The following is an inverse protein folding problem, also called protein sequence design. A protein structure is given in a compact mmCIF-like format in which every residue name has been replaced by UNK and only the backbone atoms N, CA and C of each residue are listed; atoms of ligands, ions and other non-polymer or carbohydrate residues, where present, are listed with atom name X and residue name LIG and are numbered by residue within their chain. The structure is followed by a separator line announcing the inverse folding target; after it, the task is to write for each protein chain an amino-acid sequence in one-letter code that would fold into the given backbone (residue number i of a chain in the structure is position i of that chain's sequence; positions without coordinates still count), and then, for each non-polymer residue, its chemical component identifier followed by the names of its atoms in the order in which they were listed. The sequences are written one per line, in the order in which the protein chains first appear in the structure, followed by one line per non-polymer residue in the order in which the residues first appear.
data_IF_206611051114
#
_entry.id   IF_206611051114
#
_cell.length_a   1.000
_cell.length_b   1.000
_cell.length_c   1.000
_cell.angle_alpha   90.00
_cell.angle_beta   90.00
_cell.angle_gamma   90.00
#
_symmetry.space_group_name_H-M   'P 1'
#
loop_
_entity.id
_entity.type
_entity.pdbx_description
1 polymer ?
#
# COMPACT_ATOMS: atom_id res chain seq x y z
N UNK A 1 -34.06 4.07 -25.64
CA UNK A 1 -33.11 2.68 -26.19
C UNK A 1 -32.20 2.70 -25.24
N UNK A 2 -32.65 1.01 -24.49
CA UNK A 2 -31.18 0.66 -23.64
C UNK A 2 -30.21 -0.29 -24.62
N UNK A 3 -29.55 0.55 -24.91
CA UNK A 3 -28.21 -0.99 -25.11
C UNK A 3 -27.54 -1.77 -24.23
N UNK A 4 -27.89 -2.57 -24.45
CA UNK A 4 -27.36 -3.61 -23.72
C UNK A 4 -26.11 -3.94 -24.18
N UNK A 5 -25.07 -3.35 -23.70
CA UNK A 5 -23.67 -4.28 -24.07
C UNK A 5 -23.24 -5.25 -23.23
N UNK A 6 -22.75 -6.41 -23.92
CA UNK A 6 -22.48 -7.59 -23.42
C UNK A 6 -20.97 -7.51 -23.12
N UNK A 7 -20.36 -8.07 -21.61
CA UNK A 7 -19.37 -7.98 -21.72
C UNK A 7 -18.99 -9.37 -21.38
N UNK A 8 -17.76 -9.64 -22.74
CA UNK A 8 -17.46 -10.65 -23.05
C UNK A 8 -15.95 -10.54 -22.18
N UNK A 9 -16.03 -11.62 -21.28
CA UNK A 9 -14.63 -12.27 -20.61
C UNK A 9 -13.98 -13.49 -21.71
N UNK A 10 -12.94 -12.99 -21.65
CA UNK A 10 -12.06 -13.15 -23.11
C UNK A 10 -11.00 -14.48 -21.33
N UNK A 11 -11.49 -15.92 -21.71
CA UNK A 11 -10.37 -16.63 -20.91
C UNK A 11 -8.82 -16.62 -22.26
N UNK A 12 -7.66 -15.90 -21.84
CA UNK A 12 -6.20 -15.86 -22.55
C UNK A 12 -5.83 -17.12 -21.37
N UNK A 13 -5.61 -19.08 -21.64
CA UNK A 13 -4.72 -19.77 -21.23
C UNK A 13 -3.16 -18.99 -21.87
N UNK A 14 -2.41 -18.53 -20.63
CA UNK A 14 -0.81 -18.41 -20.73
C UNK A 14 -0.10 -19.94 -20.50
N UNK A 15 0.59 -20.04 -22.12
CA UNK A 15 1.05 -20.91 -21.49
C UNK A 15 2.83 -20.68 -21.56
N UNK A 16 3.69 -21.19 -20.93
CA UNK A 16 4.50 -21.01 -20.13
C UNK A 16 5.90 -22.02 -20.87
N UNK A 17 6.45 -21.24 -21.94
CA UNK A 17 7.49 -22.30 -22.70
C UNK A 17 8.77 -21.78 -22.13
N UNK A 18 9.23 -22.89 -21.18
CA UNK A 18 10.74 -23.16 -21.19
C UNK A 18 11.43 -23.57 -21.83
N UNK A 19 12.67 -22.98 -22.43
CA UNK A 19 13.73 -23.18 -23.65
C UNK A 19 14.70 -23.68 -22.56
N UNK A 20 15.01 -25.15 -22.79
CA UNK A 20 16.32 -25.20 -22.16
C UNK A 20 17.09 -25.51 -23.17
N UNK A 21 18.03 -24.22 -23.46
CA UNK A 21 19.34 -24.69 -24.26
C UNK A 21 20.70 -25.12 -23.78
N UNK A 22 20.46 -26.16 -24.36
CA UNK A 22 22.04 -27.04 -24.13
C UNK A 22 23.49 -26.47 -24.90
N UNK A 23 24.70 -26.49 -24.50
CA UNK A 23 25.44 -25.99 -25.07
C UNK A 23 26.61 -27.12 -25.08
N UNK A 24 27.70 -27.56 -25.80
CA UNK A 24 28.67 -28.79 -25.55
C UNK A 24 29.35 -28.54 -25.10
N UNK A 25 30.35 -29.03 -24.15
CA UNK A 25 31.78 -29.34 -24.12
C UNK A 25 33.01 -29.21 -24.87
N UNK A 26 33.91 -28.10 -24.34
CA UNK A 26 35.07 -28.19 -24.89
C UNK A 26 36.47 -28.10 -24.15
N UNK A 27 37.28 -29.02 -23.37
CA UNK A 27 38.53 -28.41 -22.95
C UNK A 27 39.51 -28.04 -23.94
N UNK A 28 40.26 -26.98 -23.01
CA UNK A 28 41.44 -27.10 -23.36
C UNK A 28 42.56 -26.07 -22.44
N UNK A 29 43.54 -26.16 -21.65
CA UNK A 29 44.27 -25.86 -20.27
C UNK A 29 44.88 -24.39 -21.24
N UNK A 30 46.25 -24.02 -20.13
CA UNK A 30 46.12 -22.50 -19.22
C UNK A 30 47.05 -21.28 -19.09
N UNK A 31 46.37 -20.49 -19.19
CA UNK A 31 47.11 -19.37 -18.63
C UNK A 31 46.94 -18.26 -18.15
N UNK A 32 47.96 -18.47 -17.06
CA UNK A 32 48.04 -17.33 -16.23
C UNK A 32 48.50 -16.24 -16.36
N UNK A 33 47.13 -15.06 -16.39
CA UNK A 33 47.37 -13.86 -16.45
C UNK A 33 46.36 -13.20 -15.13
N UNK A 34 46.76 -12.45 -14.08
CA UNK A 34 45.62 -11.73 -13.25
C UNK A 34 45.39 -10.48 -13.69
N UNK A 35 44.04 -10.93 -14.09
CA UNK A 35 43.06 -9.93 -14.23
C UNK A 35 42.61 -9.58 -13.55
N UNK A 36 42.69 -8.91 -12.10
CA UNK A 36 41.70 -7.96 -11.26
C UNK A 36 40.21 -8.46 -11.61
N UNK A 37 39.76 -9.56 -10.51
CA UNK A 37 38.46 -10.13 -10.23
C UNK A 37 37.27 -8.66 -9.95
N UNK A 38 37.13 -7.84 -11.32
CA UNK A 38 35.99 -7.14 -11.41
C UNK A 38 34.85 -8.54 -10.74
N UNK A 39 34.67 -8.37 -9.84
CA UNK A 39 33.27 -9.44 -9.50
C UNK A 39 32.29 -8.45 -9.98
N UNK A 40 31.64 -8.73 -11.09
CA UNK A 40 30.73 -8.37 -11.78
C UNK A 40 29.61 -8.87 -11.09
N UNK A 41 28.79 -8.14 -9.64
CA UNK A 41 28.17 -8.56 -8.95
C UNK A 41 27.03 -9.19 -9.62
N UNK A 42 26.49 -10.66 -10.19
CA UNK A 42 25.80 -11.10 -10.55
C UNK A 42 24.22 -9.97 -9.79
N UNK A 43 23.65 -9.33 -10.40
CA UNK A 43 23.01 -8.62 -10.39
C UNK A 43 21.79 -9.75 -10.27
N UNK A 44 21.14 -10.31 -9.01
CA UNK A 44 20.24 -11.16 -8.63
C UNK A 44 19.11 -10.28 -10.11
N UNK A 45 18.52 -11.10 -10.92
CA UNK A 45 17.36 -10.79 -11.83
C UNK A 45 16.73 -10.09 -10.93
N UNK A 46 16.49 -8.67 -10.68
CA UNK A 46 15.97 -7.96 -9.75
C UNK A 46 14.82 -7.87 -9.92
N UNK A 47 13.85 -8.08 -9.17
CA UNK A 47 12.49 -8.94 -9.10
C UNK A 47 11.72 -7.31 -9.64
N UNK A 48 11.16 -7.91 -11.26
CA UNK A 48 10.98 -6.38 -11.85
C UNK A 48 9.44 -5.54 -11.41
N UNK A 49 9.31 -5.97 -10.13
CA UNK A 49 7.64 -5.47 -9.75
C UNK A 49 8.04 -4.58 -8.91
N UNK A 50 7.02 -3.58 -8.46
CA UNK A 50 6.84 -2.67 -7.88
C UNK A 50 7.04 -3.94 -6.05
N UNK A 51 7.38 -3.30 -4.86
CA UNK A 51 7.20 -3.78 -3.70
C UNK A 51 5.89 -3.37 -3.03
N UNK A 52 4.95 -4.02 -2.57
CA UNK A 52 3.95 -3.95 -2.22
C UNK A 52 3.39 -4.71 -0.54
N UNK A 53 3.56 -3.64 0.25
CA UNK A 53 3.12 -4.23 1.98
C UNK A 53 1.61 -3.66 2.88
N UNK A 54 1.67 -4.27 3.55
CA UNK A 54 0.03 -4.00 4.09
C UNK A 54 0.84 -3.86 5.82
N UNK A 55 0.81 -2.90 6.48
CA UNK A 55 1.22 -2.67 7.43
C UNK A 55 -0.18 -2.09 8.94
N UNK A 56 -0.09 -2.71 9.56
CA UNK A 56 -1.23 -2.43 10.90
C UNK A 56 -2.28 -2.64 10.91
N UNK A 57 -2.56 -3.46 10.50
CA UNK A 57 -3.63 -4.45 10.40
C UNK A 57 -4.30 -5.01 11.77
N UNK A 58 -5.56 -4.94 12.17
CA UNK A 58 -5.87 -5.33 13.40
C UNK A 58 -5.89 -6.47 13.74
N UNK A 59 -5.72 -7.24 14.68
CA UNK A 59 -5.86 -8.47 14.47
C UNK A 59 -7.68 -8.78 14.53
N UNK A 60 -8.58 -7.96 15.24
CA UNK A 60 -9.86 -8.32 14.92
C UNK A 60 -10.38 -6.62 14.70
N UNK A 61 -11.49 -6.98 13.78
CA UNK A 61 -12.76 -6.39 13.53
C UNK A 61 -14.09 -6.59 13.67
N UNK A 62 -14.59 -6.07 15.01
CA UNK A 62 -16.00 -5.68 15.02
C UNK A 62 -16.97 -5.99 13.85
N UNK A 63 -17.96 -6.57 13.45
CA UNK A 63 -19.15 -6.28 12.79
C UNK A 63 -20.33 -5.54 13.55
N UNK A 64 -20.08 -4.17 12.63
CA UNK A 64 -20.78 -3.39 12.94
C UNK A 64 -20.21 -2.28 13.89
N UNK A 65 -18.67 -2.03 14.28
CA UNK A 65 -18.21 -1.31 15.22
C UNK A 65 -17.71 -0.01 13.90
N UNK A 66 -16.63 0.24 14.80
CA UNK A 66 -15.86 1.27 14.16
C UNK A 66 -14.72 0.77 13.10
N UNK A 67 -14.64 1.99 11.76
CA UNK A 67 -13.50 1.62 11.00
C UNK A 67 -12.31 1.14 11.58
N UNK A 68 -11.52 0.01 11.06
CA UNK A 68 -10.33 -0.06 11.48
C UNK A 68 -9.45 0.13 10.07
N UNK A 69 -8.65 1.32 10.77
CA UNK A 69 -7.68 1.94 10.00
C UNK A 69 -6.39 1.25 9.89
N UNK A 70 -5.91 0.63 8.78
CA UNK A 70 -4.44 0.43 8.15
C UNK A 70 -3.53 1.19 7.13
N UNK A 71 -2.41 0.62 7.07
CA UNK A 71 -1.55 1.29 6.13
C UNK A 71 -1.04 0.68 4.92
N UNK A 72 -1.36 1.00 3.66
CA UNK A 72 -0.91 0.48 2.87
C UNK A 72 0.45 0.99 2.08
N UNK A 73 1.62 0.00 1.83
CA UNK A 73 3.07 0.95 1.44
C UNK A 73 3.62 0.30 0.12
N UNK A 74 3.60 1.08 -1.03
CA UNK A 74 4.24 0.79 -2.04
C UNK A 74 5.62 0.85 -3.36
N UNK A 75 6.70 0.42 -2.90
CA UNK A 75 7.45 1.23 -2.91
C UNK A 75 8.18 0.81 -4.64
N UNK A 76 8.39 1.63 -5.88
CA UNK A 76 8.44 1.62 -7.27
C UNK A 76 10.14 1.16 -7.61
N UNK A 77 10.20 -0.23 -7.23
CA UNK A 77 11.79 -0.98 -7.29
C UNK A 77 12.26 -1.13 -8.55
N UNK A 78 11.62 -1.09 -9.43
CA UNK A 78 11.09 -0.54 -11.05
C UNK A 78 11.98 0.02 -11.50
N UNK A 79 13.02 0.02 -12.20
CA UNK A 79 13.86 0.70 -12.61
C UNK A 79 13.64 2.07 -13.73
N UNK A 80 12.01 2.08 -13.97
CA UNK A 80 11.24 2.86 -14.32
C UNK A 80 10.33 3.54 -13.55
N UNK A 81 9.80 4.70 -14.23
CA UNK A 81 8.11 5.18 -13.45
C UNK A 81 6.83 4.15 -14.04
N UNK A 82 6.21 4.25 -12.57
CA UNK A 82 5.19 3.15 -12.97
C UNK A 82 3.68 4.04 -12.90
N UNK A 83 2.80 3.59 -14.06
CA UNK A 83 1.14 4.32 -13.13
C UNK A 83 0.33 3.06 -13.28
N UNK A 84 -0.29 2.60 -12.28
CA UNK A 84 -0.68 1.88 -11.61
C UNK A 84 -2.00 1.70 -11.20
N UNK A 85 -2.86 0.70 -11.08
CA UNK A 85 -4.34 0.35 -10.01
C UNK A 85 -4.38 -0.38 -8.80
N UNK A 86 -4.66 0.52 -7.57
CA UNK A 86 -4.48 -0.21 -6.61
C UNK A 86 -5.68 -1.18 -6.04
N UNK A 87 -5.73 -2.18 -5.69
CA UNK A 87 -6.94 -3.03 -5.24
C UNK A 87 -6.58 -3.53 -3.90
N UNK A 88 -7.63 -3.64 -3.56
CA UNK A 88 -8.04 -4.46 -2.28
C UNK A 88 -8.74 -5.37 -2.58
N UNK A 89 -8.47 -7.12 -1.90
CA UNK A 89 -9.21 -8.19 -1.98
C UNK A 89 -9.34 -8.00 -0.61
N UNK A 90 -10.56 -9.04 -0.55
CA UNK A 90 -10.74 -9.73 1.39
C UNK A 90 -11.49 -11.10 1.12
N UNK A 91 -11.84 -11.80 2.18
CA UNK A 91 -12.51 -12.56 1.87
C UNK A 91 -12.07 -13.47 3.56
N UNK A 92 -13.05 -14.46 3.76
CA UNK A 92 -13.28 -15.05 4.94
C UNK A 92 -13.21 -16.54 4.66
N UNK A 93 -12.74 -17.28 5.96
CA UNK A 93 -12.55 -18.65 5.74
C UNK A 93 -13.90 -19.70 5.38
N UNK A 94 -14.88 -19.25 6.16
CA UNK A 94 -16.11 -19.82 6.04
C UNK A 94 -17.13 -19.52 5.99
N UNK A 95 -17.52 -18.06 5.98
CA UNK A 95 -18.55 -17.30 5.75
C UNK A 95 -18.28 -15.99 4.92
N UNK A 96 -18.92 -16.64 3.27
CA UNK A 96 -18.67 -15.34 2.55
C UNK A 96 -18.69 -14.10 2.61
N UNK A 97 -17.70 -12.98 2.43
CA UNK A 97 -17.54 -11.38 3.30
C UNK A 97 -18.23 -10.72 1.84
N UNK A 98 -19.36 -10.45 1.75
CA UNK A 98 -19.48 -10.17 0.15
C UNK A 98 -19.35 -8.82 0.11
N UNK A 99 -19.05 -7.92 -0.77
CA UNK A 99 -19.01 -6.23 -1.17
C UNK A 99 -19.97 -5.81 -0.01
N UNK A 100 -21.60 -5.98 0.18
CA UNK A 100 -22.46 -5.58 0.96
C UNK A 100 -22.32 -5.37 1.96
N UNK A 101 -21.39 -6.22 2.57
CA UNK A 101 -21.23 -6.36 4.18
C UNK A 101 -19.92 -5.96 4.72
N UNK A 102 -18.98 -5.24 3.93
CA UNK A 102 -18.52 -4.39 4.10
C UNK A 102 -18.27 -3.04 3.49
N UNK A 103 -17.46 -1.60 3.93
CA UNK A 103 -17.31 -0.87 3.54
C UNK A 103 -15.92 -0.68 3.33
N UNK A 104 -14.82 -0.52 2.26
CA UNK A 104 -13.64 0.22 2.33
C UNK A 104 -13.83 1.84 1.91
N UNK A 105 -12.64 2.19 2.30
CA UNK A 105 -12.43 3.59 2.19
C UNK A 105 -11.02 3.62 2.21
N UNK A 106 -10.15 4.86 1.02
CA UNK A 106 -9.26 4.79 1.53
C UNK A 106 -9.05 6.64 1.56
N UNK A 107 -7.68 6.90 2.16
CA UNK A 107 -7.23 8.35 1.83
C UNK A 107 -7.01 8.85 0.75
N UNK A 108 -7.63 9.48 -0.08
CA UNK A 108 -6.93 10.13 -1.42
C UNK A 108 -5.63 10.41 -1.10
N UNK A 109 -4.49 10.13 -1.84
CA UNK A 109 -3.50 10.31 -1.88
C UNK A 109 -3.14 12.22 -2.39
N UNK A 110 -4.01 12.77 -2.56
CA UNK A 110 -3.83 14.27 -3.67
C UNK A 110 -4.22 15.06 -2.20
N UNK A 111 -5.75 14.72 -2.43
CA UNK A 111 -6.49 15.84 -1.54
C UNK A 111 -6.72 15.57 -0.09
N UNK A 112 -6.15 14.19 0.21
CA UNK A 112 -5.99 13.67 1.69
C UNK A 112 -7.54 13.39 2.06
N UNK A 113 -8.55 13.80 1.47
CA UNK A 113 -9.51 13.29 1.60
C UNK A 113 -10.04 11.72 1.88
N UNK A 114 -11.07 11.27 2.23
CA UNK A 114 -11.82 10.19 2.63
C UNK A 114 -12.81 9.96 1.38
N UNK A 115 -12.15 8.74 0.72
CA UNK A 115 -13.00 8.27 -0.50
C UNK A 115 -13.42 7.01 -0.33
N UNK A 116 -14.85 6.32 -0.82
CA UNK A 116 -15.06 4.94 -0.58
C UNK A 116 -14.39 4.74 -1.99
N UNK A 117 -14.18 3.38 -1.71
CA UNK A 117 -13.80 2.57 -2.87
C UNK A 117 -14.72 1.89 -3.81
N UNK A 118 -14.13 1.12 -5.07
CA UNK A 118 -15.28 0.79 -5.57
C UNK A 118 -14.98 -0.70 -5.99
N UNK A 119 -15.81 -1.25 -5.51
CA UNK A 119 -16.00 -2.81 -6.27
C UNK A 119 -16.21 -3.19 -7.32
N UNK A 120 -15.45 -3.68 -7.89
CA UNK A 120 -15.01 -4.75 -9.08
C UNK A 120 -15.58 -5.81 -10.02
N UNK A 121 -15.72 -6.46 -8.59
CA UNK A 121 -16.45 -8.02 -8.37
C UNK A 121 -18.04 -7.80 -8.50
N UNK A 122 -18.91 -8.88 -8.63
CA UNK A 122 -20.09 -9.11 -8.45
C UNK A 122 -20.76 -8.70 -6.98
N UNK A 123 -21.39 -7.89 -6.70
CA UNK A 123 -21.86 -8.38 -4.86
C UNK A 123 -22.08 -9.13 -4.45
N UNK A 124 -22.36 -10.37 -5.20
CA UNK A 124 -22.29 -11.47 -4.63
C UNK A 124 -21.44 -12.82 -4.52
N UNK A 125 -20.67 -12.15 -5.13
CA UNK A 125 -19.29 -12.90 -4.97
C UNK A 125 -18.18 -13.03 -3.28
N UNK A 126 -17.94 -14.05 -3.54
CA UNK A 126 -17.40 -14.34 -1.89
C UNK A 126 -16.21 -13.72 -1.43
N UNK A 127 -15.31 -13.14 -2.54
CA UNK A 127 -14.50 -12.57 -2.65
C UNK A 127 -14.25 -11.33 -2.71
N UNK A 128 -14.85 -10.28 -2.51
CA UNK A 128 -15.14 -9.19 -3.13
C UNK A 128 -13.78 -8.08 -3.21
N UNK A 129 -13.38 -7.80 -4.61
CA UNK A 129 -11.75 -6.89 -4.97
C UNK A 129 -12.78 -5.33 -5.16
N UNK A 130 -12.32 -4.87 -4.35
CA UNK A 130 -12.21 -3.17 -4.19
C UNK A 130 -10.99 -2.44 -5.13
N UNK A 131 -11.45 -1.97 -5.76
CA UNK A 131 -10.54 -0.84 -6.57
C UNK A 131 -10.40 0.86 -5.76
N UNK A 132 -9.50 0.96 -5.02
CA UNK A 132 -8.93 2.26 -4.38
C UNK A 132 -9.27 3.32 -5.33
N UNK A 133 -10.11 3.75 -6.05
CA UNK A 133 -10.15 4.66 -6.97
C UNK A 133 -11.85 4.73 -7.35
N UNK A 134 -12.00 5.96 -8.16
CA UNK A 134 -13.39 5.95 -8.72
C UNK A 134 -13.98 4.84 -9.92
N UNK A 135 -14.95 4.03 -10.21
CA UNK A 135 -15.44 4.12 -11.56
C UNK A 135 -16.36 4.70 -12.09
N UNK A 136 -16.76 5.14 -13.25
CA UNK A 136 -17.21 5.64 -14.51
C UNK A 136 -18.14 5.30 -14.89
N UNK A 137 -19.43 4.37 -15.65
CA UNK A 137 -19.78 3.39 -16.09
C UNK A 137 -19.41 2.14 -16.05
N UNK A 138 -18.86 1.71 -15.12
CA UNK A 138 -18.45 0.19 -14.97
C UNK A 138 -16.91 0.35 -15.48
N UNK A 139 -16.14 1.12 -15.80
CA UNK A 139 -14.85 1.12 -15.96
C UNK A 139 -14.32 1.90 -15.15
N UNK A 140 -12.84 1.73 -15.28
CA UNK A 140 -11.66 2.70 -14.18
C UNK A 140 -11.72 4.20 -14.44
N UNK A 141 -12.25 5.07 -13.96
CA UNK A 141 -12.08 6.39 -14.18
C UNK A 141 -10.43 6.68 -14.44
N UNK A 142 -9.94 8.07 -15.03
CA UNK A 142 -8.83 8.28 -15.15
C UNK A 142 -8.41 8.67 -13.83
N UNK A 143 -9.15 8.78 -12.94
CA UNK A 143 -8.38 9.83 -11.42
C UNK A 143 -8.20 8.19 -10.77
N UNK A 144 -8.57 7.03 -11.09
CA UNK A 144 -8.57 5.83 -10.77
C UNK A 144 -6.81 5.65 -10.63
N UNK A 145 -6.09 6.08 -11.78
CA UNK A 145 -4.51 5.84 -11.67
C UNK A 145 -3.42 6.36 -10.96
N UNK A 146 -2.69 5.86 -10.72
CA UNK A 146 -1.84 6.82 -9.37
C UNK A 146 -0.80 6.59 -10.42
N UNK A 147 0.39 7.71 -9.92
CA UNK A 147 1.49 7.17 -10.89
C UNK A 147 2.83 7.44 -9.97
N UNK A 148 4.09 6.45 -9.67
CA UNK A 148 5.07 6.71 -8.73
C UNK A 148 6.15 6.93 -9.83
N UNK A 149 7.45 7.83 -9.52
CA UNK A 149 8.50 7.55 -10.57
C UNK A 149 9.15 6.79 -9.91
N UNK A 150 10.56 6.33 -10.32
CA UNK A 150 11.31 5.17 -10.30
C UNK A 150 12.39 5.54 -8.59
N UNK A 151 12.44 4.51 -8.09
CA UNK A 151 12.28 4.73 -6.77
C UNK A 151 11.32 5.42 -5.62
N UNK A 152 10.74 5.83 -6.14
CA UNK A 152 9.50 6.26 -5.34
C UNK A 152 8.42 5.35 -4.41
N UNK A 153 7.88 6.05 -3.21
CA UNK A 153 7.18 4.81 -2.36
C UNK A 153 6.33 5.67 -2.14
N UNK A 154 4.71 5.06 -1.87
CA UNK A 154 3.14 5.44 -1.92
C UNK A 154 2.90 4.76 -0.75
N UNK A 155 2.58 5.75 0.04
CA UNK A 155 1.45 5.07 1.17
C UNK A 155 0.08 5.83 1.07
N UNK A 156 -0.93 4.55 1.64
CA UNK A 156 -2.01 4.39 1.38
C UNK A 156 -2.61 4.64 2.29
N UNK A 157 -3.61 5.47 3.24
CA UNK A 157 -4.20 4.72 4.57
C UNK A 157 -5.29 4.62 4.12
N UNK A 158 -5.81 3.16 4.51
CA UNK A 158 -7.17 2.61 4.38
C UNK A 158 -8.20 2.12 5.69
N UNK A 159 -9.13 2.51 5.28
CA UNK A 159 -10.22 2.05 6.29
C UNK A 159 -10.89 0.75 5.77
N UNK A 160 -11.20 0.04 6.88
CA UNK A 160 -12.28 -1.27 6.11
C UNK A 160 -13.38 -1.26 7.64
N UNK A 161 -14.25 -1.21 7.36
CA UNK A 161 -15.65 -1.04 7.95
C UNK A 161 -16.60 -2.45 7.67
N UNK A 162 -16.80 -3.27 8.66
CA UNK A 162 -17.73 -4.34 8.68
C UNK A 162 -19.47 -3.98 9.35
N UNK A 163 -20.09 -4.19 8.60
CA UNK A 163 -21.61 -4.28 8.99
C UNK A 163 -21.89 -5.33 9.75
N UNK A 164 -22.92 -4.98 10.40
CA UNK A 164 -23.86 -5.60 11.41
C UNK A 164 -23.86 -7.33 10.99
N UNK A 165 -24.03 -7.26 10.06
CA UNK A 165 -24.55 -8.72 9.24
C UNK A 165 -23.27 -9.52 9.00
N UNK A 166 -22.02 -8.80 9.03
CA UNK A 166 -20.66 -9.60 8.90
C UNK A 166 -20.78 -10.62 10.11
N UNK A 167 -20.71 -12.29 9.67
CA UNK A 167 -20.74 -13.13 10.52
C UNK A 167 -18.75 -13.54 10.85
N UNK A 168 -19.33 -13.55 12.07
CA UNK A 168 -17.73 -14.03 12.52
C UNK A 168 -17.19 -14.95 12.43
N UNK A 169 -16.01 -14.67 11.87
CA UNK A 169 -14.91 -15.80 11.20
C UNK A 169 -13.44 -15.25 11.33
N UNK A 170 -12.72 -16.16 10.47
CA UNK A 170 -11.23 -15.95 10.12
C UNK A 170 -11.60 -15.22 8.81
N UNK A 171 -10.80 -13.73 8.81
CA UNK A 171 -10.63 -13.36 7.59
C UNK A 171 -9.34 -12.86 7.28
N UNK A 172 -8.72 -12.44 6.06
CA UNK A 172 -7.75 -12.16 5.44
C UNK A 172 -7.94 -10.81 4.55
N UNK A 173 -6.80 -10.36 4.19
CA UNK A 173 -6.99 -9.30 3.15
C UNK A 173 -5.54 -9.26 2.39
N UNK A 174 -5.57 -9.04 1.27
CA UNK A 174 -4.27 -8.71 0.50
C UNK A 174 -4.76 -7.87 -0.45
N UNK A 175 -3.43 -6.41 -0.47
CA UNK A 175 -3.52 -5.63 -1.63
C UNK A 175 -2.47 -5.90 -2.91
N UNK A 176 -3.14 -5.67 -3.75
CA UNK A 176 -2.85 -5.42 -5.25
C UNK A 176 -2.75 -4.40 -6.20
N UNK A 177 -1.07 -4.63 -6.87
CA UNK A 177 -1.55 -3.52 -8.28
C UNK A 177 -1.17 -4.00 -9.60
N UNK A 178 -1.66 -3.65 -10.52
CA UNK A 178 -1.72 -3.44 -12.07
C UNK A 178 -1.15 -2.34 -12.34
N UNK A 179 0.12 -2.56 -12.45
CA UNK A 179 1.10 -1.53 -13.06
C UNK A 179 1.44 -1.77 -14.92
N UNK A 180 1.83 -0.63 -14.96
CA UNK A 180 2.28 -0.34 -16.66
C UNK A 180 3.29 0.73 -16.73
N UNK A 181 4.10 0.20 -17.36
CA UNK A 181 5.48 0.98 -17.98
C UNK A 181 5.18 1.81 -19.29
N UNK A 182 4.80 3.65 -18.64
CA UNK A 182 3.89 4.88 -19.82
C UNK A 182 5.09 4.85 -20.58
N UNK A 183 6.16 4.37 -20.54
CA UNK A 183 7.28 4.62 -22.33
C UNK A 183 6.62 3.72 -23.06
N UNK A 184 6.40 2.67 -22.66
CA UNK A 184 6.52 1.19 -22.97
C UNK A 184 4.89 1.58 -24.37
N UNK A 185 5.46 1.24 -25.38
CA UNK A 185 4.08 1.36 -26.92
C UNK A 185 3.22 0.44 -26.50
N UNK A 186 3.65 -1.11 -26.45
CA UNK A 186 3.09 -2.12 -25.93
C UNK A 186 3.24 -2.48 -24.48
N UNK A 187 1.75 -2.07 -23.70
CA UNK A 187 1.90 -2.47 -22.22
C UNK A 187 2.35 -3.50 -21.96
N UNK A 188 3.39 -3.87 -20.82
CA UNK A 188 2.96 -4.91 -20.11
C UNK A 188 2.80 -4.56 -19.12
N UNK A 189 1.83 -5.66 -18.76
CA UNK A 189 0.67 -5.16 -17.29
C UNK A 189 1.46 -6.19 -16.31
N UNK A 190 1.82 -5.75 -15.35
CA UNK A 190 2.69 -6.47 -13.86
C UNK A 190 1.73 -5.68 -12.82
N UNK A 191 1.35 -6.91 -12.59
CA UNK A 191 0.66 -7.29 -10.96
C UNK A 191 1.76 -7.57 -10.42
N UNK A 192 1.12 -7.10 -8.87
CA UNK A 192 2.34 -7.27 -7.59
C UNK A 192 0.93 -6.73 -6.60
N UNK A 193 1.75 -8.11 -5.99
CA UNK A 193 0.64 -8.42 -4.43
C UNK A 193 1.46 -8.29 -3.24
N UNK A 194 1.10 -7.98 -1.81
CA UNK A 194 1.52 -8.14 -0.76
C UNK A 194 1.52 -9.35 -0.53
N UNK A 195 2.21 -9.46 1.18
CA UNK A 195 1.53 -10.19 2.12
C UNK A 195 0.18 -10.82 2.52
N UNK A 196 0.05 -11.66 2.66
CA UNK A 196 -2.06 -11.85 3.52
C UNK A 196 -1.62 -11.36 4.64
N UNK A 197 -2.48 -10.76 5.33
CA UNK A 197 -3.10 -9.99 6.60
C UNK A 197 -4.05 -10.35 6.99
N UNK A 198 -3.97 -11.12 8.01
CA UNK A 198 -5.30 -11.97 8.65
C UNK A 198 -5.96 -11.17 10.04
N UNK A 199 -6.80 -11.25 10.17
CA UNK A 199 -8.14 -10.94 10.94
C UNK A 199 -8.72 -11.64 11.14
N UNK A 200 -9.40 -11.36 13.06
CA UNK A 200 -10.64 -12.15 13.03
C UNK A 200 -12.29 -11.05 13.20
N UNK A 201 -13.10 -11.81 12.55
CA UNK A 201 -14.35 -10.88 12.58
C UNK A 201 -15.14 -11.25 13.50
N UNK A 202 -15.15 -10.09 14.77
CA UNK A 202 -15.73 -10.41 16.04
C UNK A 202 -17.92 -10.04 15.92
N UNK A 203 -18.31 -10.88 15.59
CA UNK A 203 -20.03 -10.26 16.25
C UNK A 203 -20.06 -9.06 16.78
N UNK A 204 -21.32 -8.90 16.37
CA UNK A 204 -21.65 -7.27 17.15
C UNK A 204 -21.88 -7.72 18.28
N UNK A 205 -21.68 -6.87 19.44
CA UNK A 205 -21.73 -7.01 21.14
C UNK A 205 -20.80 -8.00 21.56
N UNK A 206 -20.27 -8.65 20.56
CA UNK A 206 -19.23 -9.52 21.37
C UNK A 206 -17.89 -8.92 21.82
N UNK A 207 -17.88 -7.69 22.04
CA UNK A 207 -17.07 -6.44 22.93
C UNK A 207 -16.77 -6.78 24.15
N UNK A 208 -15.58 -7.29 24.43
CA UNK A 208 -14.80 -7.71 25.91
C UNK A 208 -15.30 -8.62 26.93
N UNK A 209 -15.22 -10.25 26.99
CA UNK A 209 -14.47 -10.36 27.76
C UNK A 209 -13.26 -9.68 28.21
N UNK A 210 -13.59 -9.01 29.05
CA UNK A 210 -12.28 -8.10 29.74
C UNK A 210 -11.33 -9.57 30.04
N UNK A 211 -9.72 -9.04 29.79
CA UNK A 211 -8.99 -10.67 30.43
C UNK A 211 -9.36 -11.07 31.68
N UNK A 212 -9.86 -11.94 31.72
CA UNK A 212 -10.29 -12.25 33.12
C UNK A 212 -8.77 -12.91 33.61
N UNK A 213 -8.41 -12.30 34.32
CA UNK A 213 -7.03 -12.09 35.32
C UNK A 213 -6.63 -13.67 35.16
N UNK A 214 -5.75 -14.27 34.09
CA UNK A 214 -5.63 -15.65 34.86
C UNK A 214 -5.75 -15.70 36.14
N UNK A 215 -5.75 -16.70 37.02
CA UNK A 215 -5.47 -16.83 38.10
C UNK A 215 -3.86 -16.59 37.99
N UNK A 216 -3.09 -16.45 39.30
CA UNK A 216 -2.13 -16.63 39.32
C UNK A 216 -1.81 -17.70 39.15
N UNK A 217 -1.02 -18.03 38.66
CA UNK A 217 -0.03 -19.50 39.11
C UNK A 217 0.79 -19.72 40.10
N UNK A 218 0.19 -20.65 40.93
CA UNK A 218 1.06 -20.45 42.08
C UNK A 218 2.37 -21.18 42.23
N UNK A 219 3.44 -20.04 42.64
CA UNK A 219 4.95 -20.30 41.77
C UNK A 219 5.68 -21.59 42.81
N UNK A 220 5.19 -22.77 42.85
CA UNK A 220 6.10 -24.05 42.91
C UNK A 220 7.31 -23.45 43.35
N UNK A 221 8.03 -22.85 43.93
CA UNK A 221 9.45 -22.65 44.68
C UNK A 221 10.40 -23.57 44.03
N UNK A 222 11.52 -23.81 43.56
CA UNK A 222 12.99 -24.21 44.30
C UNK A 222 14.22 -23.74 43.63
N UNK A 223 14.90 -23.06 44.19
CA UNK A 223 16.38 -22.56 43.68
C UNK A 223 17.52 -23.16 43.67
N UNK A 224 18.06 -22.80 42.19
CA UNK A 224 19.64 -23.08 42.33
C UNK A 224 20.49 -21.75 42.00
N UNK A 225 21.69 -21.22 43.18
CA UNK A 225 22.37 -20.04 42.56
C UNK A 225 23.38 -20.44 41.92
N UNK A 226 24.08 -19.89 40.72
CA UNK A 226 24.96 -19.82 40.78
C UNK A 226 25.54 -18.23 40.09
N UNK A 227 26.19 -17.27 41.14
CA UNK A 227 26.81 -16.43 40.68
C UNK A 227 28.25 -16.33 40.24
N UNK A 228 28.16 -15.34 39.22
CA UNK A 228 28.93 -14.67 38.98
C UNK A 228 29.44 -13.58 38.50
N UNK A 229 29.31 -12.36 39.13
CA UNK A 229 29.63 -10.95 38.76
C UNK A 229 30.42 -10.40 37.89
N UNK A 230 30.63 -9.41 37.10
CA UNK A 230 31.62 -8.60 36.98
C UNK A 230 30.72 -7.32 36.25
N UNK A 231 31.48 -6.33 36.78
CA UNK A 231 30.35 -5.06 36.65
C UNK A 231 31.54 -4.34 36.09
N UNK A 232 30.95 -3.16 34.59
CA UNK A 232 31.89 -2.06 34.70
C UNK A 232 30.91 -1.15 33.80
N UNK A 233 30.48 -0.17 34.60
CA UNK A 233 29.83 0.66 34.74
C UNK A 233 30.36 1.72 33.39
N UNK A 234 29.22 2.52 32.58
CA UNK A 234 30.16 4.19 32.32
C UNK A 234 28.39 4.90 31.60
N UNK A 235 28.04 5.50 32.69
CA UNK A 235 26.87 6.41 32.59
C UNK A 235 27.03 7.60 31.74
N UNK A 236 27.12 8.11 30.57
CA UNK A 236 26.72 9.55 29.89
C UNK A 236 25.34 10.00 30.47
N UNK A 237 24.94 10.77 30.93
CA UNK A 237 23.72 11.42 31.00
C UNK A 237 24.13 12.88 30.47
N UNK A 238 23.00 13.19 29.56
CA UNK A 238 22.90 14.90 28.78
C UNK A 238 21.68 14.88 28.46
N UNK A 239 21.47 15.83 29.53
CA UNK A 239 19.35 16.27 29.44
C UNK A 239 19.60 17.49 29.01
N UNK A 240 18.76 17.45 28.11
CA UNK A 240 18.86 19.04 27.70
C UNK A 240 17.06 19.32 27.34
N UNK A 241 16.51 20.04 28.29
CA UNK A 241 15.44 20.09 28.56
C UNK A 241 14.65 22.06 27.75
N UNK A 242 14.37 21.60 26.31
CA UNK A 242 13.41 23.24 25.79
C UNK A 242 12.08 22.89 25.97
N UNK A 243 11.78 23.91 27.45
CA UNK A 243 10.20 24.44 27.48
C UNK A 243 10.02 25.16 26.40
N UNK A 244 8.86 25.36 25.65
CA UNK A 244 7.75 26.42 25.47
C UNK A 244 6.87 26.11 25.10
N UNK A 245 6.05 27.26 26.19
CA UNK A 245 4.66 27.08 26.29
C UNK A 245 4.42 28.46 25.21
N UNK A 246 3.27 28.11 24.45
CA UNK A 246 1.96 29.12 24.05
C UNK A 246 0.75 28.58 23.84
N UNK A 247 -0.17 29.83 24.72
CA UNK A 247 -1.31 30.37 24.72
C UNK A 247 -2.47 29.31 24.19
N UNK A 248 -3.19 29.24 25.07
CA UNK A 248 -4.60 28.95 25.49
C UNK A 248 -5.55 30.16 24.40
N UNK A 249 -6.55 30.02 23.17
CA UNK A 249 -7.42 30.60 22.89
C UNK A 249 -9.04 29.85 23.04
N UNK A 250 -9.97 30.86 23.78
CA UNK A 250 -10.87 30.21 24.15
C UNK A 250 -11.87 30.51 23.26
N UNK A 251 -12.62 29.96 22.18
CA UNK A 251 -13.96 31.24 21.64
C UNK A 251 -14.95 30.55 22.43
N UNK A 252 -16.22 31.10 23.08
CA UNK A 252 -17.02 30.74 23.36
C UNK A 252 -17.82 31.20 22.25
N UNK A 253 -18.91 30.53 21.87
CA UNK A 253 -19.79 30.51 20.43
C UNK A 253 -21.37 30.14 21.28
N UNK A 254 -22.11 31.27 21.27
CA UNK A 254 -23.45 31.99 21.72
C UNK A 254 -24.27 30.89 21.23
N UNK A 255 -25.10 30.02 22.04
CA UNK A 255 -26.26 29.36 21.37
C UNK A 255 -27.37 30.04 21.05
N UNK A 256 -27.71 30.85 19.95
CA UNK A 256 -29.14 31.53 19.13
C UNK A 256 -30.23 30.53 19.31
N UNK A 257 -30.64 30.65 20.44
CA UNK A 257 -32.75 30.85 20.25
C UNK A 257 -32.95 31.26 18.88
N UNK A 258 -34.04 30.37 18.31
CA UNK A 258 -34.82 30.98 17.35
C UNK A 258 -35.92 29.90 16.60
N UNK A 259 -37.11 30.45 17.06
CA UNK A 259 -38.42 30.39 16.73
C UNK A 259 -39.25 28.77 16.42
N UNK A 260 -40.28 28.59 16.91
CA UNK A 260 -41.29 27.74 16.76
C UNK A 260 -42.32 27.89 15.48
N UNK A 261 -42.13 27.41 14.81
CA UNK A 261 -43.45 27.42 14.06
C UNK A 261 -44.42 25.51 13.80
N UNK A 262 -45.58 26.10 14.44
CA UNK A 262 -46.74 25.02 14.83
C UNK A 262 -47.16 24.30 13.10
N UNK A 263 -46.86 22.89 13.22
CA UNK A 263 -48.31 22.71 11.90
C UNK A 263 -48.63 21.52 12.36
N UNK A 264 -49.91 21.21 12.85
CA UNK A 264 -50.59 20.41 12.97
C UNK A 264 -51.07 19.27 11.96
N UNK A 265 -50.50 18.00 12.48
CA UNK A 265 -50.92 16.74 10.96
C UNK A 265 -52.11 15.89 12.07
N UNK A 266 -53.19 15.50 11.23
CA UNK A 266 -53.90 14.21 12.28
C UNK A 266 -53.45 13.08 12.46
N UNK A 267 -54.01 13.00 13.81
CA UNK A 267 -53.50 11.43 14.60
C UNK A 267 -54.89 10.55 13.68
N UNK A 268 -54.06 9.60 13.21
CA UNK A 268 -54.47 7.91 12.92
C UNK A 268 -54.78 7.13 14.20
N UNK A 269 -55.71 6.13 14.10
CA UNK A 269 -55.83 5.36 15.31
C UNK A 269 -55.46 4.57 16.28
N UNK A 270 -55.61 3.89 17.27
CA UNK A 270 -54.95 3.07 17.82
C UNK A 270 -55.16 1.78 17.45
N UNK A 271 -54.17 0.80 17.02
CA UNK A 271 -54.08 -0.44 16.59
C UNK A 271 -53.34 -0.89 17.48
N UNK A 272 -54.01 -2.06 17.97
CA UNK A 272 -54.22 -3.12 19.34
C UNK A 272 -52.88 -3.45 18.92
N UNK A 273 -51.97 -4.21 20.50
CA UNK A 273 -50.83 -5.03 20.93
C UNK A 273 -50.91 -6.26 19.86
N UNK A 274 -49.76 -6.04 19.04
CA UNK A 274 -49.39 -7.41 18.27
C UNK A 274 -48.41 -8.36 18.87
N UNK A 275 -48.82 -9.57 18.83
CA UNK A 275 -47.74 -10.68 20.31
C UNK A 275 -46.28 -10.61 19.45
N UNK A 276 -45.55 -10.93 20.13
CA UNK A 276 -44.53 -10.73 20.00
C UNK A 276 -43.45 -11.96 18.84
N UNK A 277 -42.98 -11.06 17.66
CA UNK A 277 -42.47 -11.36 16.48
C UNK A 277 -41.33 -12.89 17.14
N UNK A 278 -41.38 -13.69 17.10
CA UNK A 278 -39.96 -14.85 16.65
C UNK A 278 -38.76 -14.43 16.13
N UNK A 279 -37.63 -14.67 16.90
CA UNK A 279 -36.29 -14.28 16.47
C UNK A 279 -36.42 -14.93 15.29
N UNK A 280 -35.44 -13.87 14.02
CA UNK A 280 -34.92 -15.02 12.52
C UNK A 280 -34.59 -16.00 12.99
N UNK A 281 -35.29 -17.90 12.44
CA UNK A 281 -34.21 -18.80 12.56
C UNK A 281 -33.26 -18.50 10.97
N UNK A 282 -31.81 -18.81 11.89
CA UNK A 282 -30.44 -18.74 11.38
C UNK A 282 -31.16 -19.55 10.09
N UNK A 283 -30.71 -19.50 8.88
CA UNK A 283 -31.33 -19.58 7.57
C UNK A 283 -29.50 -20.85 7.08
N UNK A 284 -30.18 -21.83 7.57
CA UNK A 284 -29.37 -23.06 7.03
C UNK A 284 -28.79 -22.92 5.60
N UNK A 285 -27.56 -22.76 5.46
CA UNK A 285 -26.94 -21.95 3.96
C UNK A 285 -26.76 -23.45 3.43
N UNK A 286 -27.11 -23.36 2.01
CA UNK A 286 -27.12 -24.90 1.31
C UNK A 286 -25.97 -25.50 1.24
N UNK A 287 -25.63 -27.13 1.40
CA UNK A 287 -24.55 -27.54 1.54
C UNK A 287 -23.88 -27.93 -0.02
N UNK A 288 -22.83 -27.12 -0.30
CA UNK A 288 -21.71 -27.12 -1.53
C UNK A 288 -21.02 -26.61 -2.10
N UNK A 289 -20.56 -25.24 -1.70
CA UNK A 289 -20.09 -24.21 -2.09
C UNK A 289 -18.51 -24.89 -1.32
N UNK A 290 -17.38 -25.32 -2.22
CA UNK A 290 -16.42 -25.83 -1.60
C UNK A 290 -15.58 -23.91 -1.18
N UNK A 291 -15.19 -24.44 0.23
CA UNK A 291 -14.71 -23.36 1.43
C UNK A 291 -13.48 -23.32 1.10
N UNK A 292 -12.60 -22.30 0.09
CA UNK A 292 -11.40 -22.11 0.07
C UNK A 292 -11.12 -21.13 1.12
N UNK A 293 -9.77 -21.74 2.17
CA UNK A 293 -9.33 -21.36 3.23
C UNK A 293 -9.04 -19.74 3.16
N UNK A 294 -8.90 -19.22 3.88
CA UNK A 294 -8.75 -17.42 4.08
C UNK A 294 -6.78 -17.05 3.28
N UNK A 295 -5.95 -18.18 3.60
CA UNK A 295 -4.74 -18.76 3.10
C UNK A 295 -4.44 -18.76 1.72
N UNK A 296 -5.50 -18.88 0.69
CA UNK A 296 -5.82 -18.89 -0.37
C UNK A 296 -6.64 -17.85 -1.79
N UNK A 297 -6.77 -16.80 -0.97
CA UNK A 297 -6.63 -15.78 -1.79
C UNK A 297 -6.19 -15.77 -3.14
N UNK A 298 -6.92 -16.91 -4.04
CA UNK A 298 -5.80 -16.46 -5.59
C UNK A 298 -5.73 -15.10 -6.24
N UNK A 299 -5.24 -14.57 -6.19
CA UNK A 299 -5.20 -13.07 -6.76
C UNK A 299 -5.91 -13.63 -8.36
N UNK A 300 -7.29 -12.40 -7.84
CA UNK A 300 -8.01 -12.55 -9.44
C UNK A 300 -7.31 -11.64 -9.92
N UNK A 301 -7.20 -11.93 -11.22
CA UNK A 301 -6.47 -11.45 -12.52
C UNK A 301 -7.95 -10.26 -13.01
N UNK A 302 -7.43 -9.03 -12.40
CA UNK A 302 -7.90 -7.76 -12.82
C UNK A 302 -7.58 -7.53 -14.46
N UNK A 303 -8.20 -7.99 -14.69
CA UNK A 303 -7.76 -7.54 -16.01
C UNK A 303 -8.32 -5.67 -16.93
N UNK A 304 -7.36 -5.29 -16.15
CA UNK A 304 -7.36 -3.90 -16.81
C UNK A 304 -6.69 -3.12 -17.66
N UNK A 305 -7.62 -2.47 -18.29
CA UNK A 305 -7.15 -1.49 -20.09
C UNK A 305 -5.99 -0.73 -19.86
N UNK A 306 -5.19 -0.84 -20.78
CA UNK A 306 -4.62 0.01 -20.58
C UNK A 306 -4.26 1.60 -20.65
N UNK A 307 -3.95 2.17 -19.89
CA UNK A 307 -4.00 3.62 -19.40
C UNK A 307 -4.24 4.71 -20.72
N UNK A 308 -4.66 5.54 -21.60
CA UNK A 308 -4.41 6.54 -22.18
C UNK A 308 -3.12 7.00 -22.37
N UNK A 309 -2.79 8.11 -23.19
CA UNK A 309 -1.44 8.91 -22.79
C UNK A 309 -1.99 10.59 -22.24
N UNK A 310 -3.50 10.49 -22.37
CA UNK A 310 -4.02 11.62 -21.51
C UNK A 310 -3.71 11.37 -19.96
N UNK A 311 -4.52 9.90 -19.51
CA UNK A 311 -4.63 9.16 -18.42
C UNK A 311 -2.78 9.28 -17.58
N UNK A 312 -1.79 9.06 -18.27
CA UNK A 312 -0.93 8.83 -17.88
C UNK A 312 -0.44 10.31 -17.74
N UNK A 313 -0.43 11.15 -18.60
CA UNK A 313 -0.25 12.61 -18.05
C UNK A 313 -0.73 13.04 -16.87
N UNK A 314 -2.21 12.70 -16.65
CA UNK A 314 -3.20 13.31 -15.60
C UNK A 314 -2.75 12.98 -14.86
N UNK A 315 -1.87 11.73 -14.24
CA UNK A 315 -1.68 11.16 -13.26
C UNK A 315 -0.18 11.63 -13.02
N UNK A 316 0.96 12.21 -13.38
CA UNK A 316 1.65 12.03 -13.38
C UNK A 316 1.75 13.98 -13.36
N UNK A 317 1.02 14.41 -13.51
CA UNK A 317 0.47 15.99 -13.23
C UNK A 317 0.33 15.99 -11.58
N UNK A 318 -0.84 15.03 -11.55
CA UNK A 318 -1.31 14.77 -9.88
C UNK A 318 0.03 14.88 -8.89
N UNK A 319 0.61 13.13 -9.66
CA UNK A 319 1.76 13.01 -8.27
C UNK A 319 3.03 14.37 -8.69
N UNK A 320 3.12 15.13 -9.41
CA UNK A 320 3.87 16.54 -9.59
C UNK A 320 3.49 17.40 -9.04
N UNK A 321 2.25 17.35 -8.11
CA UNK A 321 1.30 18.24 -7.39
C UNK A 321 0.99 17.58 -5.94
N UNK A 322 1.80 16.72 -5.21
CA UNK A 322 1.53 15.72 -4.16
C UNK A 322 1.91 16.36 -3.35
N UNK A 323 1.89 17.09 -2.31
CA UNK A 323 2.74 18.08 -1.37
C UNK A 323 3.89 16.72 -0.51
N UNK A 324 4.79 16.65 -0.92
CA UNK A 324 6.17 16.44 -1.01
C UNK A 324 6.39 15.79 0.51
N UNK A 325 5.62 15.51 1.55
CA UNK A 325 6.06 15.30 2.49
C UNK A 325 6.33 14.01 2.81
N UNK A 326 7.37 13.46 2.10
CA UNK A 326 8.28 12.17 2.36
C UNK A 326 9.30 12.84 1.36
N UNK A 327 10.30 13.76 1.70
CA UNK A 327 11.71 13.82 1.24
C UNK A 327 12.68 12.73 2.02
N UNK A 328 12.05 11.64 1.90
CA UNK A 328 13.11 10.58 2.09
C UNK A 328 13.83 9.93 0.81
N UNK A 329 13.80 10.61 -0.69
CA UNK A 329 14.75 10.54 -1.21
C UNK A 329 15.59 11.82 -0.36
N UNK A 330 16.76 10.28 0.33
CA UNK A 330 18.03 10.92 -0.01
C UNK A 330 18.32 11.49 -1.22
N UNK A 331 18.33 12.85 -0.94
CA UNK A 331 19.38 13.56 -2.39
C UNK A 331 20.64 13.39 -1.66
N UNK A 332 20.68 12.32 -2.41
CA UNK A 332 22.26 12.01 -2.40
C UNK A 332 22.93 13.17 -3.73
N UNK A 333 22.89 14.40 -2.78
CA UNK A 333 24.34 15.30 -3.52
C UNK A 333 24.12 15.44 -5.19
N UNK A 334 22.97 15.19 -5.68
CA UNK A 334 22.79 15.82 -7.45
C UNK A 334 21.41 15.97 -7.68
N UNK A 335 21.21 17.17 -6.99
CA UNK A 335 20.32 18.11 -7.41
C UNK A 335 21.15 19.03 -8.64
N UNK A 336 20.12 19.49 -9.79
CA UNK A 336 20.83 20.29 -11.19
C UNK A 336 21.65 21.19 -11.10
N UNK A 337 22.47 21.05 -10.02
CA UNK A 337 23.88 22.11 -10.31
C UNK A 337 25.12 21.29 -10.76
N UNK A 338 24.49 20.18 -11.35
CA UNK A 338 25.46 19.28 -12.43
C UNK A 338 25.90 20.32 -13.43
N UNK A 339 25.11 20.93 -13.89
CA UNK A 339 25.21 22.24 -15.16
C UNK A 339 26.22 23.22 -14.46
N UNK A 340 25.73 23.91 -13.15
CA UNK A 340 26.20 24.95 -12.77
C UNK A 340 27.92 24.23 -11.94
N UNK A 341 28.18 23.13 -11.44
CA UNK A 341 29.42 22.09 -11.15
C UNK A 341 30.03 21.69 -12.20
N UNK A 342 29.88 21.56 -13.71
CA UNK A 342 29.89 20.80 -14.89
C UNK A 342 30.69 22.53 -15.49
N UNK A 343 30.05 23.53 -14.67
CA UNK A 343 30.82 24.73 -15.68
C UNK A 343 32.05 25.45 -14.81
N UNK A 344 31.53 25.16 -12.75
CA UNK A 344 32.62 25.11 -12.39
C UNK A 344 33.91 24.92 -12.36
N UNK A 345 33.88 23.15 -12.66
CA UNK A 345 34.84 22.37 -13.01
C UNK A 345 35.43 22.52 -13.85
N UNK A 346 34.63 22.79 -15.22
CA UNK A 346 35.63 23.35 -16.48
C UNK A 346 36.25 24.30 -16.32
N UNK A 347 36.13 25.43 -15.37
CA UNK A 347 36.58 26.98 -15.29
C UNK A 347 38.38 26.37 -14.85
N UNK A 348 37.99 25.45 -13.48
CA UNK A 348 39.36 24.85 -12.96
C UNK A 348 40.27 23.76 -13.63
N UNK A 349 39.71 23.07 -14.79
CA UNK A 349 40.39 22.39 -15.35
C UNK A 349 41.28 23.66 -16.68
N UNK A 350 40.27 24.28 -17.06
CA UNK A 350 40.98 25.54 -17.92
C UNK A 350 41.67 26.27 -16.87
N UNK A 351 41.40 26.74 -16.21
CA UNK A 351 42.65 27.31 -15.56
C UNK A 351 43.92 26.98 -14.89
N UNK A 352 43.76 25.50 -14.74
CA UNK A 352 44.97 24.68 -14.01
C UNK A 352 45.82 24.47 -15.40
N UNK A 353 45.25 23.88 -16.56
CA UNK A 353 45.89 23.50 -17.73
C UNK A 353 46.65 24.84 -18.25
N UNK A 354 46.38 26.23 -18.26
CA UNK A 354 46.62 27.58 -18.40
C UNK A 354 48.05 27.54 -17.72
N UNK A 355 48.16 27.23 -16.87
CA UNK A 355 49.34 27.56 -15.43
C UNK A 355 50.56 27.04 -15.59
N UNK A 356 49.90 24.92 -16.13
CA UNK A 356 51.03 24.53 -16.89
C UNK A 356 51.47 24.68 -17.59
N UNK A 357 50.63 24.88 -19.04
CA UNK A 357 51.73 25.50 -19.84
C UNK A 357 52.31 26.88 -19.97
N UNK A 358 52.02 27.95 -19.21
CA UNK A 358 53.00 29.26 -18.72
C UNK A 358 53.91 29.33 -18.29
N UNK A 359 54.16 28.14 -17.49
CA UNK A 359 55.27 27.43 -16.15
C UNK A 359 56.27 26.47 -17.68
N UNK A 360 55.59 26.17 -18.70
CA UNK A 360 56.07 24.84 -19.17
C UNK A 360 57.37 25.87 -19.85
N UNK A 361 56.69 27.30 -20.64
CA UNK A 361 57.23 28.01 -21.35
C UNK A 361 58.42 28.81 -20.72
N UNK A 362 58.02 28.91 -20.13
CA UNK A 362 59.07 29.90 -19.12
C UNK A 362 60.20 29.41 -18.42
N UNK A 363 60.05 27.75 -18.74
CA UNK A 363 61.26 27.00 -18.47
C UNK A 363 62.41 26.73 -19.76
N UNK A 364 62.19 26.99 -20.68
CA UNK A 364 62.52 26.78 -22.08
C UNK A 364 63.22 28.06 -22.30
N UNK A 365 63.25 29.06 -21.70
CA UNK A 365 63.89 30.28 -22.13
C UNK A 365 65.28 30.48 -20.96
N UNK A 366 65.60 29.57 -19.89
CA UNK A 366 66.77 29.71 -19.31
C UNK A 366 67.80 28.33 -19.32
N UNK A 367 67.73 28.18 -20.89
CA UNK A 367 69.13 27.63 -21.33
C UNK A 367 69.37 28.11 -22.60
N UNK A 368 70.03 29.63 -22.78
CA UNK A 368 70.83 30.02 -23.20
C UNK A 368 72.21 30.54 -22.96
#
# INVERSE_FOLDING_TARGET
MKLRRGLAISAATLASASVLAAAPVALAAPALAATSAVTLAQADAKDVRPQVSIKNVPDRIVAGGPAATFTVQIDNTVGHDIVFLPFLATGAEHSPLYAGREKIQYQDVDSKEWRDASFVTDPKEAYPVALLGSMENGVESDDAYLFLARGESLTIQVRLSLTKEAVADNAAMQFMITSFDPDQAESQEVASVSGVAQFAIVAPGGGTASPTASAPATPTAKPTATATASASASATATASATASASATASHAATPTAGATTTSAKPAPAASAPGAPTAAPTPATSAPGAAVVPASHLTPATVNAPKPSAGTVAKAKDKAAARPSGGSNLATTGGGDHTAALAAAGGAVLVAGVGTLVVLRRRKGDASA
#
